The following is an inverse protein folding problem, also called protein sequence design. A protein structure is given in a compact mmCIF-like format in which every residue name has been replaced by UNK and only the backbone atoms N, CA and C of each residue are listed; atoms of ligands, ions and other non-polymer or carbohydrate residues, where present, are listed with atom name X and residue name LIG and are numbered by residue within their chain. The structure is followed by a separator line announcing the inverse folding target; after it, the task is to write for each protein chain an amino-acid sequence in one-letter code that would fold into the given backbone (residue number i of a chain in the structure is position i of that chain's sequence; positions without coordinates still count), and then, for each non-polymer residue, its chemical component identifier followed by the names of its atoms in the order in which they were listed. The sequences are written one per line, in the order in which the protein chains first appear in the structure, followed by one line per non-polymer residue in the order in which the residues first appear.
data_IF_422532850482
#
_entry.id   IF_422532850482
#
_cell.length_a   1.000
_cell.length_b   1.000
_cell.length_c   1.000
_cell.angle_alpha   90.00
_cell.angle_beta   90.00
_cell.angle_gamma   90.00
#
_symmetry.space_group_name_H-M   'P 1'
#
loop_
_entity.id
_entity.type
_entity.pdbx_description
1 polymer ?
#
# COMPACT_ATOMS: atom_id res chain seq x y z
N UNK A 1 -4.05 10.21 7.13
CA UNK A 1 -2.68 10.52 7.63
C UNK A 1 -1.39 10.41 6.52
N UNK A 2 -1.11 9.09 5.77
CA UNK A 2 0.26 9.44 5.15
C UNK A 2 -0.35 9.73 3.76
N UNK A 3 -1.95 9.69 3.08
CA UNK A 3 -2.60 10.45 1.66
C UNK A 3 -2.29 11.75 1.69
N UNK A 4 -2.49 12.16 3.31
CA UNK A 4 -2.53 13.93 3.26
C UNK A 4 -1.54 14.66 3.75
N UNK A 5 -0.81 13.79 4.56
CA UNK A 5 0.70 14.22 5.43
C UNK A 5 1.79 14.25 4.67
N UNK A 6 1.80 13.49 3.50
CA UNK A 6 3.25 12.95 2.75
C UNK A 6 3.53 13.39 1.61
N UNK A 7 4.29 13.54 0.96
CA UNK A 7 4.57 13.14 -0.65
C UNK A 7 5.01 11.45 -1.13
N UNK A 8 4.57 11.37 -2.36
CA UNK A 8 4.29 10.48 -2.87
C UNK A 8 4.79 10.12 -4.18
N UNK A 9 5.85 9.84 -4.16
CA UNK A 9 6.81 9.65 -5.75
C UNK A 9 7.26 8.76 -5.99
N UNK A 10 6.45 7.73 -7.08
CA UNK A 10 6.91 6.53 -8.05
C UNK A 10 7.91 6.23 -8.13
N UNK A 11 8.59 5.26 -7.84
CA UNK A 11 10.18 4.96 -7.67
C UNK A 11 10.45 3.09 -8.05
N UNK A 12 11.64 2.86 -8.05
CA UNK A 12 11.77 1.63 -8.07
C UNK A 12 13.06 1.43 -7.02
N UNK A 13 12.84 0.83 -6.06
CA UNK A 13 13.57 0.21 -4.93
C UNK A 13 14.53 -0.89 -5.19
N UNK A 14 15.58 -1.30 -5.12
CA UNK A 14 16.43 -2.50 -5.47
C UNK A 14 15.15 -3.97 -6.12
N UNK A 15 15.01 -3.16 -7.52
CA UNK A 15 14.43 -4.06 -7.99
C UNK A 15 12.65 -4.13 -8.24
N UNK A 16 12.43 -3.24 -6.73
CA UNK A 16 10.92 -3.09 -6.93
C UNK A 16 10.10 -2.14 -6.96
N UNK A 17 9.22 -1.99 -7.79
CA UNK A 17 8.44 -0.61 -8.23
C UNK A 17 7.49 -0.43 -6.96
N UNK A 18 7.54 0.76 -6.94
CA UNK A 18 6.33 1.33 -5.51
C UNK A 18 6.78 3.16 -5.01
N UNK A 19 6.11 3.34 -3.96
CA UNK A 19 6.09 4.68 -4.25
C UNK A 19 7.16 4.76 -2.44
N UNK A 20 8.05 5.91 -3.08
CA UNK A 20 8.41 6.20 -1.69
C UNK A 20 7.70 7.47 -1.23
N UNK A 21 7.40 7.27 -0.11
CA UNK A 21 6.75 7.83 0.66
C UNK A 21 7.24 8.91 1.96
N UNK A 22 7.48 10.65 1.97
CA UNK A 22 8.23 10.48 2.52
C UNK A 22 6.99 12.00 3.60
N UNK A 23 7.39 12.44 5.00
CA UNK A 23 6.55 13.12 5.25
C UNK A 23 7.00 14.52 5.03
N UNK A 24 6.21 15.63 4.49
CA UNK A 24 6.37 16.99 4.24
C UNK A 24 6.67 17.85 5.28
N UNK A 25 6.12 17.22 6.93
CA UNK A 25 7.08 18.25 7.50
C UNK A 25 8.67 17.79 7.95
N UNK A 26 9.06 16.38 7.78
CA UNK A 26 10.13 15.96 8.07
C UNK A 26 10.47 15.07 6.84
N UNK A 27 11.36 15.55 5.41
CA UNK A 27 11.82 14.61 4.37
C UNK A 27 12.38 13.75 4.47
N UNK A 28 13.26 13.43 5.53
CA UNK A 28 14.41 12.37 5.63
C UNK A 28 13.69 11.47 5.97
N UNK A 29 12.69 11.33 6.66
CA UNK A 29 11.50 9.95 7.31
C UNK A 29 10.61 9.70 6.32
N UNK A 30 10.98 8.63 5.59
CA UNK A 30 10.48 8.44 4.60
C UNK A 30 10.27 6.75 4.27
N UNK A 31 9.64 5.94 4.12
CA UNK A 31 9.02 4.55 3.94
C UNK A 31 9.09 4.26 2.29
N UNK A 32 9.40 2.91 2.31
CA UNK A 32 8.99 2.75 0.90
C UNK A 32 7.65 1.25 0.96
N UNK A 33 6.34 1.74 -0.58
CA UNK A 33 5.53 0.91 -0.40
C UNK A 33 5.26 0.35 -1.58
N UNK A 34 6.26 -0.53 -1.31
CA UNK A 34 6.37 -1.98 -2.69
C UNK A 34 5.12 -2.07 -3.27
N UNK A 35 4.50 -1.99 -4.85
CA UNK A 35 3.55 -2.47 -5.33
C UNK A 35 3.58 -3.91 -5.87
N UNK A 36 4.10 -4.88 -4.51
CA UNK A 36 4.61 -6.02 -5.10
C UNK A 36 3.26 -7.29 -5.22
N UNK A 37 1.91 -6.57 -6.34
CA UNK A 37 0.93 -7.71 -6.28
C UNK A 37 0.47 -8.37 -4.80
N UNK A 38 -0.47 -9.15 -5.56
CA UNK A 38 -1.22 -9.74 -4.39
C UNK A 38 -1.09 -11.52 -4.31
N UNK A 39 -1.23 -12.07 -3.55
CA UNK A 39 -1.47 -13.71 -3.70
C UNK A 39 -2.89 -14.16 -3.99
N UNK A 40 -3.09 -14.49 -5.38
CA UNK A 40 -4.25 -15.73 -5.83
C UNK A 40 -4.34 -16.70 -5.94
N UNK A 41 -4.66 -17.17 -4.96
CA UNK A 41 -5.20 -19.13 -4.62
C UNK A 41 -3.38 -19.17 -4.32
N UNK A 42 -2.38 -19.95 -5.15
CA UNK A 42 -1.02 -20.20 -5.30
C UNK A 42 0.07 -18.99 -6.17
N UNK A 43 -0.70 -18.25 -7.01
CA UNK A 43 -0.10 -17.46 -7.98
C UNK A 43 0.23 -16.06 -7.33
N UNK A 44 1.30 -15.31 -7.71
CA UNK A 44 1.46 -13.68 -7.27
C UNK A 44 0.64 -12.92 -8.76
N UNK A 45 0.00 -12.44 -8.61
CA UNK A 45 -1.18 -11.47 -9.57
C UNK A 45 -0.44 -10.59 -9.31
N UNK A 46 -0.60 -9.22 -10.48
CA UNK A 46 -0.45 -8.07 -10.39
C UNK A 46 0.79 -6.83 -9.81
N UNK A 47 1.48 -8.13 -9.80
CA UNK A 47 2.84 -7.34 -9.03
C UNK A 47 3.80 -6.20 -9.85
N UNK A 48 3.89 -5.43 -9.14
CA UNK A 48 4.52 -3.92 -10.09
C UNK A 48 3.36 -3.31 -10.37
N UNK A 49 1.92 -3.82 -10.95
CA UNK A 49 0.53 -3.00 -10.91
C UNK A 49 -0.16 -2.48 -9.90
N UNK A 50 -0.31 -3.38 -8.67
CA UNK A 50 -1.35 -3.14 -7.95
C UNK A 50 -0.77 -3.34 -6.22
N UNK A 51 -1.18 -2.78 -5.15
CA UNK A 51 -0.64 -2.83 -3.48
C UNK A 51 -1.78 -2.45 -2.80
N UNK A 52 -1.79 -3.32 -2.22
CA UNK A 52 -2.82 -3.26 -0.75
C UNK A 52 -2.58 -3.03 0.63
N UNK A 53 -2.94 -2.04 1.36
CA UNK A 53 -1.90 -2.03 2.50
C UNK A 53 -3.37 -1.05 3.80
N UNK A 54 -3.24 -2.56 4.12
CA UNK A 54 -4.91 -2.37 5.15
C UNK A 54 -4.28 -1.57 6.92
N UNK A 55 -5.16 -0.42 6.87
CA UNK A 55 -5.38 0.46 7.94
C UNK A 55 -6.00 -0.38 9.31
N UNK A 56 -5.35 0.05 10.67
CA UNK A 56 -5.92 -0.69 11.47
C UNK A 56 -7.74 0.29 11.74
N UNK A 57 -7.93 1.02 11.22
CA UNK A 57 -9.11 1.82 11.48
C UNK A 57 -10.55 1.17 10.37
N UNK A 58 -11.56 1.14 11.41
CA UNK A 58 -12.67 0.40 10.36
C UNK A 58 -13.42 1.33 9.72
N UNK A 59 -14.12 1.19 8.38
CA UNK A 59 -15.54 1.52 7.94
C UNK A 59 -16.73 1.13 8.51
N UNK A 60 -16.83 -0.11 8.36
CA UNK A 60 -17.96 -0.89 8.95
C UNK A 60 -17.50 -2.21 10.03
N UNK A 61 -18.22 -2.78 10.21
CA UNK A 61 -18.16 -3.93 11.52
C UNK A 61 -16.74 -5.27 11.29
N UNK A 62 -17.20 -5.39 9.41
CA UNK A 62 -15.82 -6.45 8.83
C UNK A 62 -15.78 -5.87 7.39
N UNK A 63 -15.51 -4.51 7.50
CA UNK A 63 -14.56 -3.99 6.54
C UNK A 63 -13.66 -3.00 7.03
N UNK A 64 -12.66 -2.84 6.74
CA UNK A 64 -11.67 -1.89 7.19
C UNK A 64 -11.21 -0.84 5.90
N UNK A 65 -10.51 0.36 6.08
CA UNK A 65 -10.02 1.33 5.17
C UNK A 65 -8.66 0.70 5.09
N UNK A 66 -8.44 0.87 3.44
CA UNK A 66 -7.38 -0.03 2.85
C UNK A 66 -6.61 1.06 1.62
N UNK A 67 -5.38 1.23 1.98
CA UNK A 67 -4.96 1.85 0.78
C UNK A 67 -4.30 1.17 -0.35
N UNK A 68 -4.95 2.00 -1.58
CA UNK A 68 -4.76 1.11 -2.84
C UNK A 68 -4.15 1.87 -3.69
N UNK A 69 -3.67 0.97 -4.31
CA UNK A 69 -1.70 1.17 -5.03
C UNK A 69 -2.63 0.89 -6.57
N UNK A 70 -2.40 1.35 -7.67
CA UNK A 70 -2.56 0.70 -8.97
C UNK A 70 -1.96 1.58 -9.72
N UNK A 71 -0.89 1.02 -10.44
CA UNK A 71 0.02 1.56 -11.02
C UNK A 71 0.91 3.15 -10.54
N UNK A 72 0.65 4.26 -11.21
CA UNK A 72 0.90 5.48 -10.49
C UNK A 72 -0.23 6.59 -10.09
N UNK A 73 -1.18 5.81 -9.89
CA UNK A 73 -1.85 6.36 -8.82
C UNK A 73 -2.32 5.63 -7.32
N UNK A 74 -2.72 6.50 -6.41
CA UNK A 74 -2.99 5.89 -5.05
C UNK A 74 -4.64 6.37 -4.27
N UNK A 75 -5.15 5.56 -3.24
CA UNK A 75 -5.91 6.30 -2.81
C UNK A 75 -6.40 5.63 -1.65
N UNK A 76 -7.21 5.95 -0.99
CA UNK A 76 -8.06 5.59 0.61
C UNK A 76 -9.67 4.68 -0.08
N UNK A 77 -9.32 3.53 0.10
CA UNK A 77 -10.36 2.71 -0.82
C UNK A 77 -10.91 2.27 0.54
N UNK A 78 -12.53 1.89 0.85
CA UNK A 78 -13.06 0.97 1.55
C UNK A 78 -14.53 0.45 1.54
N UNK A 79 -14.61 0.28 -0.18
CA UNK A 79 -15.81 -0.27 -0.80
C UNK A 79 -15.92 -2.31 -0.50
N UNK A 80 -14.91 -2.87 -0.35
CA UNK A 80 -14.75 -4.27 -0.19
C UNK A 80 -14.04 -4.86 0.24
N UNK A 81 -13.19 -4.49 1.09
CA UNK A 81 -12.40 -5.25 1.57
C UNK A 81 -12.55 -5.77 3.04
N UNK A 82 -13.01 -7.12 2.76
CA UNK A 82 -13.43 -8.29 3.97
C UNK A 82 -12.38 -8.23 4.69
N UNK A 83 -12.11 -7.96 6.18
CA UNK A 83 -11.39 -8.56 6.98
C UNK A 83 -10.57 -9.75 6.86
N UNK A 84 -11.13 -10.70 6.50
CA UNK A 84 -10.90 -12.36 6.28
C UNK A 84 -9.74 -12.70 5.22
N UNK A 85 -9.50 -11.52 4.14
CA UNK A 85 -8.95 -11.75 3.35
C UNK A 85 -7.22 -11.11 3.67
N UNK A 86 -6.31 -12.21 3.45
CA UNK A 86 -5.09 -12.07 3.69
C UNK A 86 -4.54 -10.99 2.57
N UNK A 87 -4.05 -9.98 3.30
CA UNK A 87 -3.14 -9.40 2.07
C UNK A 87 -2.02 -9.67 2.49
N UNK A 88 -0.64 -9.93 1.45
CA UNK A 88 0.53 -9.55 1.70
C UNK A 88 1.55 -8.88 1.96
N UNK A 89 1.29 -8.83 3.69
CA UNK A 89 2.21 -8.15 4.54
C UNK A 89 3.63 -8.03 4.41
N UNK A 90 4.10 -7.38 3.86
CA UNK A 90 5.73 -7.12 3.65
C UNK A 90 6.20 -6.52 4.26
N UNK A 91 7.11 -6.33 5.20
CA UNK A 91 7.46 -5.21 6.43
C UNK A 91 8.74 -4.60 5.35
N UNK A 92 9.02 -3.21 5.50
CA UNK A 92 9.85 -2.71 4.86
C UNK A 92 11.20 -2.96 5.64
N UNK A 93 12.30 -3.22 4.60
CA UNK A 93 13.36 -3.42 5.48
C UNK A 93 14.11 -1.84 6.08
N UNK A 94 14.70 -1.95 7.16
CA UNK A 94 15.48 -0.60 8.17
C UNK A 94 16.43 -0.38 7.15
#
# INVERSE_FOLDING_TARGET
ELVESCDWTWTELNGKNGYKVSSKSSPENWIFLPVAGVMYNDKLDVAGIRGYYRSSTLRLPSIAWVLYIYNDDHKMDGSSFGRFYGYSIRPVIK
#
